data_IF_629518656286
#
_entry.id   IF_629518656286
#
_cell.length_a   1.000
_cell.length_b   1.000
_cell.length_c   1.000
_cell.angle_alpha   90.00
_cell.angle_beta   90.00
_cell.angle_gamma   90.00
#
_symmetry.space_group_name_H-M   'P 1'
#
loop_
_entity.id
_entity.type
_entity.pdbx_description
1 polymer ?
#
# COMPACT_ATOMS: atom_id res chain seq x y z
N UNK A 1 -6.28 -45.78 -12.10
CA UNK A 1 -7.02 -45.05 -13.14
C UNK A 1 -8.06 -44.12 -12.02
N UNK A 2 -7.43 -43.34 -11.26
CA UNK A 2 -8.69 -43.01 -10.75
C UNK A 2 -8.43 -41.85 -9.51
N UNK A 3 -7.32 -41.21 -9.79
CA UNK A 3 -7.01 -40.17 -8.98
C UNK A 3 -7.09 -38.99 -10.10
N UNK A 4 -7.24 -38.89 -11.08
CA UNK A 4 -6.62 -37.83 -12.65
C UNK A 4 -8.08 -37.09 -12.28
N UNK A 5 -9.41 -37.46 -11.83
CA UNK A 5 -10.63 -37.18 -12.09
C UNK A 5 -10.97 -36.06 -11.43
N UNK A 6 -10.51 -35.52 -10.16
CA UNK A 6 -10.63 -34.64 -8.73
C UNK A 6 -10.22 -33.04 -9.17
N UNK A 7 -9.24 -32.96 -9.78
CA UNK A 7 -8.29 -31.70 -9.78
C UNK A 7 -9.25 -31.26 -11.46
N UNK A 8 -10.39 -31.77 -12.28
CA UNK A 8 -10.80 -31.16 -13.47
C UNK A 8 -11.95 -30.78 -12.63
N UNK A 9 -13.09 -31.70 -11.70
CA UNK A 9 -13.94 -31.10 -10.91
C UNK A 9 -14.01 -29.59 -10.30
N UNK A 10 -12.95 -29.26 -9.77
CA UNK A 10 -12.83 -27.99 -9.18
C UNK A 10 -12.42 -26.93 -9.64
N UNK A 11 -12.34 -26.76 -10.44
CA UNK A 11 -11.82 -26.14 -11.57
C UNK A 11 -12.87 -24.98 -12.13
N UNK A 12 -14.26 -25.89 -12.44
CA UNK A 12 -15.66 -25.57 -12.68
C UNK A 12 -16.54 -25.17 -11.86
N UNK A 13 -16.53 -24.76 -10.46
CA UNK A 13 -16.89 -24.04 -9.65
C UNK A 13 -16.36 -22.72 -9.17
N UNK A 14 -15.41 -22.64 -9.29
CA UNK A 14 -14.80 -21.34 -9.46
C UNK A 14 -14.56 -19.89 -10.10
N UNK A 15 -15.67 -20.02 -11.46
CA UNK A 15 -15.63 -18.81 -12.12
C UNK A 15 -15.52 -17.91 -11.40
N UNK A 16 -14.81 -17.53 -10.53
CA UNK A 16 -15.22 -15.83 -9.93
C UNK A 16 -14.57 -15.11 -11.22
N UNK A 17 -15.44 -14.86 -11.42
CA UNK A 17 -15.06 -13.52 -12.84
C UNK A 17 -13.88 -12.90 -11.96
N UNK A 18 -12.76 -12.09 -12.30
CA UNK A 18 -11.43 -11.63 -12.03
C UNK A 18 -12.33 -10.33 -11.78
N UNK A 19 -13.48 -9.49 -11.47
CA UNK A 19 -14.15 -8.47 -11.31
C UNK A 19 -13.37 -7.59 -9.96
N UNK A 20 -12.77 -6.86 -10.21
CA UNK A 20 -12.09 -5.81 -9.23
C UNK A 20 -13.29 -5.41 -8.02
N UNK A 21 -13.53 -6.10 -7.28
CA UNK A 21 -14.90 -5.71 -6.59
C UNK A 21 -15.28 -4.16 -6.28
N UNK A 22 -14.36 -3.55 -6.32
CA UNK A 22 -14.26 -1.73 -6.23
C UNK A 22 -13.68 -1.05 -7.51
N UNK A 23 -13.87 -1.41 -8.71
CA UNK A 23 -13.45 -1.03 -9.82
C UNK A 23 -14.84 -0.24 -10.13
N UNK A 24 -16.17 -0.61 -9.56
CA UNK A 24 -17.07 0.54 -10.29
C UNK A 24 -17.57 1.33 -8.34
N UNK A 25 -16.56 2.71 -8.33
CA UNK A 25 -17.77 3.72 -9.06
C UNK A 25 -17.05 4.68 -9.76
N UNK A 26 -16.82 4.91 -11.13
CA UNK A 26 -16.81 6.18 -11.73
C UNK A 26 -18.20 7.14 -11.24
N UNK A 27 -17.99 8.23 -11.07
CA UNK A 27 -18.52 9.18 -10.98
C UNK A 27 -19.00 9.40 -12.71
N UNK A 28 -20.01 10.07 -13.47
CA UNK A 28 -20.45 10.60 -14.97
C UNK A 28 -19.07 12.05 -14.96
N UNK A 29 -18.24 11.74 -15.74
CA UNK A 29 -17.37 13.24 -15.82
C UNK A 29 -18.35 13.98 -16.39
N UNK A 30 -18.01 15.43 -15.62
CA UNK A 30 -18.74 16.98 -16.49
C UNK A 30 -18.06 17.12 -17.73
N UNK A 31 -18.43 17.68 -18.99
CA UNK A 31 -17.68 18.35 -20.04
C UNK A 31 -15.71 18.78 -19.79
N UNK A 32 -15.21 18.32 -20.52
CA UNK A 32 -13.65 18.69 -20.38
C UNK A 32 -13.25 18.19 -18.97
N UNK A 33 -13.79 16.78 -18.43
CA UNK A 33 -13.33 16.14 -17.03
C UNK A 33 -13.24 14.57 -17.50
N UNK A 34 -12.20 14.16 -16.63
CA UNK A 34 -11.79 13.09 -17.05
C UNK A 34 -11.74 12.39 -15.17
N UNK A 35 -12.73 11.36 -15.13
CA UNK A 35 -12.97 10.57 -13.91
C UNK A 35 -11.68 9.17 -13.54
N UNK A 36 -11.15 9.67 -12.82
CA UNK A 36 -10.30 7.98 -12.94
C UNK A 36 -10.44 7.37 -11.44
N UNK A 37 -10.78 6.23 -11.02
CA UNK A 37 -10.97 5.88 -10.05
C UNK A 37 -9.98 5.05 -9.30
N UNK A 38 -9.34 5.07 -8.10
CA UNK A 38 -8.23 4.86 -7.56
C UNK A 38 -8.28 4.85 -5.98
N UNK A 39 -7.44 3.83 -4.98
CA UNK A 39 -7.11 4.10 -4.03
C UNK A 39 -6.28 4.77 -3.31
N UNK A 40 -7.02 5.48 -2.30
CA UNK A 40 -6.52 6.11 -1.52
C UNK A 40 -5.08 5.80 -0.90
N UNK A 41 -3.71 6.41 -1.47
CA UNK A 41 -2.46 6.02 -0.54
C UNK A 41 -2.08 6.38 0.72
N UNK A 42 -2.78 7.14 1.72
CA UNK A 42 -2.80 7.19 2.96
C UNK A 42 -1.94 6.14 3.57
N UNK A 43 -1.27 6.53 4.31
CA UNK A 43 -0.68 4.88 5.41
C UNK A 43 -1.72 4.88 6.74
N UNK A 44 -3.10 5.03 6.81
CA UNK A 44 -3.68 4.52 7.30
C UNK A 44 -4.37 3.13 7.05
N UNK A 45 -3.88 2.55 6.12
CA UNK A 45 -4.40 1.16 5.60
C UNK A 45 -5.62 0.95 5.34
N UNK A 46 -6.52 2.05 5.50
CA UNK A 46 -8.06 1.91 5.38
C UNK A 46 -8.46 1.86 3.76
N UNK A 47 -7.61 2.00 2.95
CA UNK A 47 -7.54 2.12 1.06
C UNK A 47 -9.07 2.33 1.01
N UNK A 48 -9.66 3.48 0.60
CA UNK A 48 -10.75 3.82 0.87
C UNK A 48 -10.65 4.19 -1.18
N UNK A 49 -11.61 4.11 -1.33
CA UNK A 49 -12.11 4.23 -2.55
C UNK A 49 -11.96 6.04 -3.10
N UNK A 50 -10.80 6.54 -3.75
CA UNK A 50 -11.36 7.81 -4.70
C UNK A 50 -11.24 8.04 -5.85
N UNK A 51 -12.15 8.84 -6.39
CA UNK A 51 -11.68 9.60 -7.68
C UNK A 51 -11.07 10.56 -7.86
N UNK A 52 -10.64 10.59 -8.72
CA UNK A 52 -9.75 12.04 -9.24
C UNK A 52 -10.08 12.47 -10.77
N UNK A 53 -10.77 13.42 -10.33
CA UNK A 53 -11.76 14.36 -11.88
C UNK A 53 -10.27 15.50 -12.11
N UNK A 54 -9.94 14.97 -13.44
CA UNK A 54 -8.86 15.47 -13.48
C UNK A 54 -9.40 16.27 -14.86
N UNK A 55 -8.58 17.57 -14.96
CA UNK A 55 -8.94 18.52 -16.22
C UNK A 55 -7.45 19.60 -16.93
N UNK A 56 -7.49 19.39 -18.03
CA UNK A 56 -6.34 19.72 -18.56
C UNK A 56 -5.16 19.70 -17.75
N UNK A 57 -4.99 17.69 -18.03
CA UNK A 57 -4.05 17.00 -17.47
C UNK A 57 -3.87 17.07 -15.70
N UNK A 58 -4.65 17.60 -15.17
CA UNK A 58 -4.21 18.09 -13.88
C UNK A 58 -5.58 17.57 -12.96
N UNK A 59 -5.37 16.61 -11.82
CA UNK A 59 -6.23 16.67 -10.62
C UNK A 59 -6.81 17.75 -10.34
N UNK A 60 -8.31 18.28 -10.65
CA UNK A 60 -9.04 19.00 -9.99
C UNK A 60 -9.34 19.61 -8.70
N UNK A 61 -10.20 17.82 -8.35
CA UNK A 61 -10.98 17.24 -7.24
C UNK A 61 -10.71 16.10 -7.13
N UNK A 62 -10.62 15.60 -5.88
CA UNK A 62 -10.66 14.28 -5.52
C UNK A 62 -11.78 13.88 -4.34
N UNK A 63 -12.54 12.71 -5.12
CA UNK A 63 -13.87 12.99 -4.79
C UNK A 63 -14.34 11.32 -4.03
N UNK A 64 -14.81 10.75 -3.42
CA UNK A 64 -14.85 9.68 -2.65
C UNK A 64 -15.95 8.38 -3.23
N UNK A 65 -15.87 7.37 -2.70
CA UNK A 65 -16.80 6.58 -3.15
C UNK A 65 -18.48 6.72 -2.55
N UNK A 66 -19.33 7.15 -3.29
CA UNK A 66 -20.79 7.16 -2.79
C UNK A 66 -21.75 6.34 -2.97
N UNK A 67 -21.21 4.95 -3.26
CA UNK A 67 -22.27 4.27 -3.15
C UNK A 67 -22.80 3.89 -1.80
N UNK A 68 -23.83 3.33 -1.43
CA UNK A 68 -24.96 3.06 -0.36
C UNK A 68 -24.25 1.81 -0.24
N UNK A 69 -24.69 1.53 1.10
CA UNK A 69 -24.19 0.39 2.48
C UNK A 69 -24.74 -0.54 1.97
N UNK A 70 -24.08 -2.16 1.08
CA UNK A 70 -24.55 -3.13 1.14
C UNK A 70 -23.81 -4.33 1.83
N UNK A 71 -24.32 -5.15 2.33
CA UNK A 71 -23.47 -6.22 3.35
C UNK A 71 -22.39 -6.88 2.17
N UNK A 72 -22.88 -7.17 1.20
CA UNK A 72 -22.28 -8.33 -0.34
C UNK A 72 -20.79 -6.99 -0.27
N UNK A 73 -21.06 -5.80 -0.66
CA UNK A 73 -20.20 -4.94 -0.86
C UNK A 73 -20.23 -3.31 -0.39
N UNK A 74 -19.86 -3.34 0.93
CA UNK A 74 -20.17 -2.35 1.45
C UNK A 74 -18.97 -0.83 1.16
N UNK A 75 -19.14 0.08 1.08
CA UNK A 75 -18.84 1.74 0.64
C UNK A 75 -17.13 1.39 1.05
N UNK A 76 -16.20 2.17 0.48
CA UNK A 76 -14.85 2.58 1.06
C UNK A 76 -14.66 4.06 1.06
N UNK A 77 -15.60 4.83 2.32
CA UNK A 77 -15.37 6.54 1.16
C UNK A 77 -14.10 7.14 1.88
N UNK A 78 -13.55 7.77 0.92
CA UNK A 78 -12.83 8.55 1.68
C UNK A 78 -12.95 9.59 2.81
N UNK A 79 -12.24 9.41 4.29
CA UNK A 79 -12.33 10.65 4.58
C UNK A 79 -11.71 11.69 4.64
N UNK A 80 -11.58 13.03 4.98
CA UNK A 80 -10.87 14.27 4.63
C UNK A 80 -9.42 14.00 3.91
N UNK A 81 -8.83 13.29 4.95
CA UNK A 81 -7.22 13.27 4.66
C UNK A 81 -6.98 12.09 2.95
N UNK A 82 -8.15 11.60 2.20
CA UNK A 82 -8.33 10.73 1.18
C UNK A 82 -8.43 11.74 0.32
N UNK A 83 -9.39 12.53 0.49
CA UNK A 83 -9.90 13.79 -0.48
C UNK A 83 -8.69 14.85 -0.61
N UNK A 84 -8.12 15.03 1.02
CA UNK A 84 -7.10 16.44 0.97
C UNK A 84 -5.89 15.30 0.23
N UNK A 85 -5.58 14.54 -0.58
CA UNK A 85 -4.64 13.57 -1.15
C UNK A 85 -3.62 14.69 -1.97
N UNK A 86 -4.41 15.70 -3.16
CA UNK A 86 -4.40 16.54 -4.04
C UNK A 86 -3.34 16.97 -3.57
N UNK A 87 -3.41 17.83 -1.82
CA UNK A 87 -2.40 18.87 -1.65
C UNK A 87 -0.67 18.47 -1.77
N UNK A 88 -1.47 16.73 -1.06
CA UNK A 88 0.17 16.39 -1.23
C UNK A 88 0.75 16.03 -2.55
N UNK A 89 0.22 16.03 -3.59
CA UNK A 89 0.25 15.40 -4.75
C UNK A 89 1.24 16.67 -5.38
N UNK A 90 0.13 18.45 -5.01
CA UNK A 90 0.91 19.37 -5.25
C UNK A 90 1.84 20.20 -4.43
N UNK A 91 2.24 19.86 -3.61
CA UNK A 91 2.98 20.50 -2.47
C UNK A 91 4.07 21.28 -3.35
N UNK A 92 4.69 22.27 -2.59
CA UNK A 92 5.59 23.09 -3.10
C UNK A 92 6.74 22.22 -2.92
N UNK A 93 7.16 21.83 -1.69
CA UNK A 93 8.25 21.09 -1.37
C UNK A 93 8.15 19.37 -1.54
N UNK A 94 7.39 19.46 -2.67
CA UNK A 94 7.68 17.60 -2.46
C UNK A 94 9.06 17.49 -3.52
N UNK A 95 9.42 16.21 -2.89
CA UNK A 95 11.20 15.96 -4.45
C UNK A 95 10.45 15.58 -5.95
N UNK A 96 10.96 16.14 -6.51
CA UNK A 96 11.17 16.12 -8.10
C UNK A 96 12.60 15.41 -8.17
N UNK A 97 13.30 15.26 -7.86
CA UNK A 97 14.11 14.84 -8.31
C UNK A 97 15.29 13.96 -7.64
N UNK A 98 16.06 13.05 -7.62
CA UNK A 98 17.40 12.12 -7.07
C UNK A 98 18.47 13.68 -6.37
N UNK A 99 18.37 13.44 -4.96
CA UNK A 99 19.22 14.52 -4.18
C UNK A 99 20.24 13.34 -4.02
N UNK A 100 21.69 13.64 -3.92
CA UNK A 100 23.04 13.11 -3.04
C UNK A 100 23.14 14.05 -2.19
N UNK A 101 23.66 13.88 -0.87
CA UNK A 101 24.14 14.64 -0.28
C UNK A 101 25.39 14.85 -0.13
N UNK A 102 25.86 16.25 -0.20
CA UNK A 102 27.48 16.62 -0.23
C UNK A 102 28.19 17.09 0.94
N UNK A 103 27.22 17.51 1.76
CA UNK A 103 27.47 17.64 3.18
C UNK A 103 27.89 16.58 4.69
N UNK A 104 27.95 16.81 5.74
CA UNK A 104 27.51 16.38 6.99
C UNK A 104 26.49 15.71 7.46
N UNK A 105 26.10 14.58 7.92
CA UNK A 105 25.39 14.19 7.82
C UNK A 105 23.91 15.22 9.38
N UNK A 106 23.46 15.51 8.67
CA UNK A 106 22.09 16.56 9.22
C UNK A 106 22.28 17.74 8.86
N UNK A 107 23.08 17.90 7.81
CA UNK A 107 23.75 19.09 7.44
C UNK A 107 22.36 19.98 6.26
N UNK A 108 21.68 19.28 6.12
CA UNK A 108 20.94 20.00 5.04
C UNK A 108 21.15 19.83 3.47
N UNK A 109 22.70 19.31 3.55
CA UNK A 109 23.39 20.25 2.00
C UNK A 109 23.00 18.94 1.08
N UNK A 110 22.56 19.11 0.03
CA UNK A 110 22.41 18.21 -1.09
C UNK A 110 22.53 18.79 -2.30
N UNK A 111 22.88 18.07 -3.44
CA UNK A 111 23.03 17.95 -4.91
C UNK A 111 22.26 17.75 -5.61
N UNK A 112 21.53 18.41 -6.96
CA UNK A 112 20.47 17.48 -8.04
C UNK A 112 21.70 16.57 -8.63
N UNK A 113 20.74 15.24 -8.85
CA UNK A 113 21.89 14.36 -9.70
C UNK A 113 20.68 13.35 -10.81
N UNK A 114 21.21 12.84 -11.49
CA UNK A 114 20.32 12.34 -12.49
C UNK A 114 19.39 10.97 -11.74
N UNK A 115 18.69 10.60 -12.81
CA UNK A 115 18.48 9.04 -12.10
C UNK A 115 19.44 7.99 -12.08
N UNK A 116 20.10 8.14 -13.15
CA UNK A 116 21.24 6.75 -13.46
C UNK A 116 22.38 6.92 -12.83
N UNK A 117 22.59 8.57 -12.35
CA UNK A 117 23.94 8.71 -11.30
C UNK A 117 23.27 7.95 -9.77
N UNK A 118 22.17 8.12 -9.50
CA UNK A 118 21.49 7.72 -8.38
C UNK A 118 21.28 6.19 -8.24
N UNK A 119 21.12 5.46 -9.32
CA UNK A 119 20.94 4.77 -9.38
C UNK A 119 22.06 3.28 -9.24
N UNK A 120 23.27 3.94 -10.08
CA UNK A 120 24.29 3.61 -10.28
C UNK A 120 25.01 3.41 -8.69
N UNK A 121 24.82 4.43 -8.31
CA UNK A 121 25.81 4.77 -7.35
C UNK A 121 25.13 3.81 -5.92
N UNK A 122 23.69 3.47 -5.72
CA UNK A 122 22.63 2.87 -5.09
C UNK A 122 23.54 1.27 -5.29
N UNK A 123 23.97 1.37 -6.29
CA UNK A 123 24.12 -0.10 -6.56
C UNK A 123 25.14 -0.72 -6.53
N UNK A 124 26.28 0.17 -6.79
CA UNK A 124 27.63 0.26 -6.35
C UNK A 124 28.13 0.12 -4.81
N UNK A 125 26.85 0.66 -3.96
CA UNK A 125 27.10 0.91 -2.60
C UNK A 125 26.25 -0.41 -1.76
N UNK A 126 25.43 -1.20 -2.52
CA UNK A 126 24.64 -2.37 -2.34
C UNK A 126 25.41 -3.81 -2.71
N UNK A 127 26.27 -3.52 -4.03
CA UNK A 127 27.44 -4.27 -4.29
C UNK A 127 28.72 -4.59 -3.01
N UNK A 128 29.09 -3.23 -2.94
CA UNK A 128 29.77 -2.99 -1.95
C UNK A 128 29.88 -3.87 -0.73
N UNK A 129 28.60 -3.32 -0.43
CA UNK A 129 28.26 -3.93 1.36
C UNK A 129 28.06 -5.31 1.54
N UNK A 130 27.73 -5.99 0.42
CA UNK A 130 27.49 -7.31 -0.08
C UNK A 130 28.99 -7.80 0.34
N UNK A 131 29.53 -7.71 -1.06
CA UNK A 131 31.06 -8.16 -0.65
C UNK A 131 31.62 -8.24 0.68
N UNK A 132 31.82 -7.13 0.94
CA UNK A 132 32.94 -6.67 2.30
C UNK A 132 31.89 -7.62 3.27
N UNK A 133 30.88 -7.56 3.75
CA UNK A 133 30.03 -7.53 5.09
C UNK A 133 28.91 -8.52 4.66
N UNK A 134 28.66 -9.19 3.36
CA UNK A 134 27.57 -9.85 3.42
C UNK A 134 25.81 -9.10 3.64
N UNK A 135 24.97 -9.71 2.81
CA UNK A 135 23.58 -9.15 2.92
C UNK A 135 23.30 -8.86 4.31
N UNK A 136 23.36 -9.75 5.49
CA UNK A 136 23.33 -9.35 6.30
C UNK A 136 23.57 -7.80 7.13
N UNK A 137 24.40 -7.40 6.33
CA UNK A 137 24.27 -5.96 7.26
C UNK A 137 23.77 -4.95 6.11
N UNK A 138 22.62 -5.27 5.16
CA UNK A 138 21.57 -4.46 4.41
C UNK A 138 20.78 -4.90 5.10
N UNK A 139 20.18 -3.10 6.05
CA UNK A 139 19.33 -3.24 6.74
C UNK A 139 17.71 -2.69 6.46
N UNK A 140 16.39 -3.43 5.88
CA UNK A 140 15.46 -3.07 5.10
C UNK A 140 14.96 -1.84 6.37
N UNK A 141 15.18 -0.52 6.18
CA UNK A 141 14.73 0.56 7.22
C UNK A 141 13.50 0.78 6.51
N UNK A 142 12.65 0.05 5.18
CA UNK A 142 11.43 0.60 4.99
C UNK A 142 10.30 0.51 5.32
N UNK A 143 9.57 1.18 6.07
CA UNK A 143 7.99 0.97 6.49
C UNK A 143 6.37 1.88 5.90
N UNK A 144 6.23 2.61 6.32
CA UNK A 144 5.08 2.85 6.67
C UNK A 144 5.08 4.19 6.08
N UNK A 145 4.21 4.51 4.96
CA UNK A 145 4.79 6.11 3.66
C UNK A 145 3.69 6.31 2.34
N UNK A 146 3.57 4.95 2.02
CA UNK A 146 2.94 4.81 0.50
C UNK A 146 2.96 3.54 0.75
N UNK A 147 1.75 3.17 0.91
CA UNK A 147 0.98 1.57 1.04
C UNK A 147 0.67 0.86 -0.60
N UNK A 148 0.63 1.69 -1.36
CA UNK A 148 0.26 1.38 -2.79
C UNK A 148 1.27 0.55 -3.56
N UNK A 149 0.14 -0.20 -4.22
CA UNK A 149 1.10 -2.08 -4.76
C UNK A 149 2.39 -2.00 -5.70
N UNK A 150 2.74 -0.68 -6.23
CA UNK A 150 3.71 0.20 -7.19
C UNK A 150 4.67 0.53 -6.34
N UNK A 151 4.31 1.69 -5.15
CA UNK A 151 5.25 2.25 -4.53
C UNK A 151 5.64 2.32 -3.30
N UNK A 152 5.05 1.16 -2.70
CA UNK A 152 4.98 0.12 -1.31
C UNK A 152 6.09 -0.70 -1.15
N UNK A 153 6.10 -0.98 0.14
CA UNK A 153 7.13 -1.84 0.59
C UNK A 153 7.59 -3.12 -0.41
N UNK A 154 6.27 -3.59 -1.05
CA UNK A 154 6.73 -5.07 -1.78
C UNK A 154 7.64 -4.96 -2.84
N UNK A 155 7.09 -4.37 -3.96
CA UNK A 155 8.60 -4.52 -5.08
C UNK A 155 10.17 -4.08 -4.09
N UNK A 156 10.32 -3.51 -2.92
CA UNK A 156 11.48 -3.39 -2.64
C UNK A 156 12.03 -4.69 -1.78
N UNK A 157 11.28 -4.99 -1.03
CA UNK A 157 11.23 -6.49 -0.47
C UNK A 157 12.01 -7.46 -1.49
N UNK A 158 11.06 -7.78 -2.54
CA UNK A 158 10.90 -8.67 -3.31
C UNK A 158 12.49 -8.78 -4.27
N UNK A 159 12.72 -7.33 -4.44
CA UNK A 159 14.26 -6.93 -4.82
C UNK A 159 15.26 -7.50 -3.61
N UNK A 160 15.46 -7.06 -2.69
CA UNK A 160 16.16 -7.14 -1.56
C UNK A 160 16.38 -9.19 -1.63
N UNK A 161 15.55 -10.02 -1.36
CA UNK A 161 15.12 -10.68 -1.43
C UNK A 161 16.20 -11.42 -2.82
N UNK A 162 15.41 -11.36 -3.89
CA UNK A 162 16.71 -11.49 -4.84
C UNK A 162 17.91 -11.29 -5.15
N UNK A 163 18.47 -10.72 -4.87
CA UNK A 163 19.79 -9.56 -4.36
C UNK A 163 20.59 -10.81 -3.38
N UNK A 164 19.63 -11.91 -2.64
CA UNK A 164 20.86 -12.35 -1.85
C UNK A 164 20.23 -12.08 -0.02
N UNK A 165 18.85 -11.63 -0.16
CA UNK A 165 18.28 -11.49 1.34
C UNK A 165 19.33 -10.03 1.77
N UNK A 166 18.02 -10.05 3.19
CA UNK A 166 18.81 -8.67 4.10
C UNK A 166 18.16 -9.10 5.00
N UNK A 167 18.77 -7.83 6.24
CA UNK A 167 18.08 -8.05 7.52
C UNK A 167 16.70 -7.53 7.20
N UNK A 168 15.81 -8.04 8.27
CA UNK A 168 14.68 -7.18 8.08
C UNK A 168 14.38 -7.21 9.71
N UNK A 169 13.78 -6.20 10.11
CA UNK A 169 13.16 -5.42 11.40
C UNK A 169 11.83 -6.45 11.78
N UNK A 170 12.07 -7.29 12.83
CA UNK A 170 11.42 -8.36 12.96
C UNK A 170 9.68 -8.20 13.09
N UNK A 171 9.41 -6.21 14.29
CA UNK A 171 8.48 -6.20 14.29
C UNK A 171 8.26 -4.83 14.00
N UNK A 172 6.56 -4.53 13.89
CA UNK A 172 6.56 -2.98 13.53
C UNK A 172 5.87 -1.96 14.94
N UNK A 173 5.91 -0.69 15.07
CA UNK A 173 5.72 -0.10 16.26
C UNK A 173 3.97 0.09 16.37
N UNK A 174 3.46 -0.24 15.54
CA UNK A 174 1.76 -0.08 15.47
C UNK A 174 0.96 -1.00 16.13
N UNK A 175 1.04 -2.00 16.05
CA UNK A 175 -0.03 -2.97 16.46
C UNK A 175 0.35 -4.21 16.94
N UNK A 176 2.07 -4.30 17.75
CA UNK A 176 2.69 -5.42 17.79
C UNK A 176 1.50 -6.25 19.57
N UNK A 177 1.70 -5.27 19.82
CA UNK A 177 0.23 -5.81 21.02
C UNK A 177 -0.03 -6.68 21.29
N UNK A 178 -1.26 -5.93 19.64
CA UNK A 178 -2.55 -6.43 19.41
C UNK A 178 -2.48 -7.92 18.78
N UNK A 179 -1.19 -7.95 17.63
CA UNK A 179 -1.03 -9.20 17.13
C UNK A 179 -0.75 -10.31 17.61
N UNK A 180 0.44 -9.99 18.88
CA UNK A 180 0.68 -11.33 20.07
C UNK A 180 -0.22 -11.45 20.79
N UNK A 181 -1.92 -10.74 21.34
CA UNK A 181 -2.76 -10.89 22.08
C UNK A 181 -3.96 -12.20 21.11
N UNK A 182 -4.09 -11.51 19.95
CA UNK A 182 -4.60 -12.38 18.63
C UNK A 182 -4.46 -13.50 18.64
N UNK A 183 -2.95 -13.85 18.70
CA UNK A 183 -2.36 -15.43 18.47
C UNK A 183 -2.42 -15.92 19.54
N UNK A 184 -2.06 -15.03 20.77
CA UNK A 184 -1.94 -16.11 22.59
C UNK A 184 -3.67 -16.55 22.07
N UNK A 185 -4.72 -15.63 22.10
CA UNK A 185 -5.94 -15.88 22.49
C UNK A 185 -6.83 -16.95 21.24
N UNK A 186 -6.75 -16.58 19.91
CA UNK A 186 -7.37 -16.85 19.27
C UNK A 186 -6.85 -18.42 18.13
N UNK A 187 -4.83 -18.17 18.02
CA UNK A 187 -4.15 -19.03 17.89
C UNK A 187 -3.41 -18.88 16.94
N UNK A 188 -2.10 -19.24 16.48
CA UNK A 188 -1.08 -18.50 15.65
C UNK A 188 -0.88 -17.89 14.58
N UNK A 189 -1.78 -18.71 13.28
CA UNK A 189 -2.23 -18.19 12.06
C UNK A 189 -3.39 -17.60 12.42
N UNK A 190 -4.12 -16.85 13.11
CA UNK A 190 -4.92 -15.87 12.99
C UNK A 190 -4.93 -14.51 12.62
N UNK A 191 -5.02 -13.87 11.60
CA UNK A 191 -4.38 -12.63 11.11
C UNK A 191 -5.55 -11.63 12.05
N UNK A 192 -4.53 -10.36 12.66
CA UNK A 192 -4.71 -9.63 13.44
C UNK A 192 -5.79 -8.87 12.98
N UNK A 193 -5.86 -8.75 11.99
CA UNK A 193 -6.54 -7.17 11.01
C UNK A 193 -8.14 -8.05 10.41
N UNK A 194 -8.25 -9.69 10.51
CA UNK A 194 -9.57 -9.94 10.76
C UNK A 194 -10.04 -10.53 11.55
N UNK A 195 -9.42 -10.89 12.68
CA UNK A 195 -10.17 -11.43 13.73
C UNK A 195 -10.59 -10.40 14.59
N UNK A 196 -12.19 -10.53 14.23
CA UNK A 196 -13.47 -10.07 14.72
C UNK A 196 -13.61 -8.48 14.67
N UNK A 197 -13.08 -7.84 12.88
CA UNK A 197 -13.12 -6.72 13.26
C UNK A 197 -13.84 -6.86 11.57
N UNK A 198 -14.79 -7.49 11.53
CA UNK A 198 -15.95 -6.90 10.27
C UNK A 198 -16.68 -5.94 10.15
N UNK A 199 -16.61 -5.11 9.23
CA UNK A 199 -17.78 -4.33 9.27
C UNK A 199 -18.94 -4.14 9.43
N UNK A 200 -19.50 -5.53 8.93
CA UNK A 200 -21.01 -5.60 9.19
C UNK A 200 -21.46 -5.64 10.76
N UNK A 201 -20.36 -6.28 11.47
CA UNK A 201 -20.51 -6.18 13.35
C UNK A 201 -20.95 -5.09 13.78
N UNK A 202 -20.79 -4.11 13.25
CA UNK A 202 -21.29 -2.45 13.74
C UNK A 202 -22.58 -2.69 14.15
N UNK A 203 -22.88 -2.88 12.74
CA UNK A 203 -24.27 -2.82 12.36
C UNK A 203 -25.14 -3.85 13.13
N UNK A 204 -24.96 -4.66 13.42
CA UNK A 204 -25.58 -5.83 14.43
C UNK A 204 -25.24 -5.81 15.65
N UNK A 205 -24.50 -5.05 16.36
CA UNK A 205 -23.63 -4.65 18.00
C UNK A 205 -24.72 -4.11 18.27
N UNK A 206 -25.35 -4.37 19.67
CA UNK A 206 -26.25 -3.98 20.67
C UNK A 206 -25.64 -3.42 21.55
N UNK A 207 -23.93 -3.96 21.88
CA UNK A 207 -23.01 -3.05 22.76
C UNK A 207 -21.49 -2.35 21.66
N UNK A 208 -21.09 -1.86 22.11
CA UNK A 208 -19.69 -0.71 21.56
C UNK A 208 -19.26 -0.22 22.72
N UNK A 209 -17.87 -1.50 23.29
CA UNK A 209 -17.11 -1.15 24.13
C UNK A 209 -15.38 -0.82 23.19
N UNK A 210 -15.00 0.58 23.97
CA UNK A 210 -14.02 1.48 23.35
C UNK A 210 -12.93 1.82 24.19
#
# INVERSE_FOLDING_TARGET
MHKVNRIARLSEKFSMSMQTIYEAPRPEPKPDEQVVTSTCGHNCGGRCVVNAHVRGGRIARISTDSRRWKADHPPLPACARGVGQIERIYHPDRLKYPLRRTGPRGSGQFERISWDEALDEIAAQLLRVRETYGNAAILDGSRSGSLSTLHGRGPALRFLNMFGGYTYLWSNMSAEAEVFAVRMTFGPDRPYKAAGREPTDYINSKLIWM
#
